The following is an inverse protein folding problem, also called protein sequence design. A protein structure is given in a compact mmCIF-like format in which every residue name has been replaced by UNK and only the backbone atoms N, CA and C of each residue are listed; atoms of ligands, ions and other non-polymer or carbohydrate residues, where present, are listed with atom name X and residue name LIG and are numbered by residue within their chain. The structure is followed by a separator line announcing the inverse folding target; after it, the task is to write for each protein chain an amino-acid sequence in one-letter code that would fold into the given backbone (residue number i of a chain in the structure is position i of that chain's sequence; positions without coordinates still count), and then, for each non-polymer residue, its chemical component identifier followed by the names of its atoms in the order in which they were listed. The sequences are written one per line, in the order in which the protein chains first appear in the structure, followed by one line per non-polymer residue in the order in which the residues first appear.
data_IF_159439712511
#
_entry.id   IF_159439712511
#
_cell.length_a   1.000
_cell.length_b   1.000
_cell.length_c   1.000
_cell.angle_alpha   90.00
_cell.angle_beta   90.00
_cell.angle_gamma   90.00
#
_symmetry.space_group_name_H-M   'P 1'
#
loop_
_entity.id
_entity.type
_entity.pdbx_description
1 polymer ?
#
# COMPACT_ATOMS: atom_id res chain seq x y z
N UNK A 1 1.58 -35.63 8.30
CA UNK A 1 1.81 -34.59 8.69
C UNK A 1 1.04 -33.43 7.52
N UNK A 2 0.68 -32.77 7.61
CA UNK A 2 0.22 -31.89 6.38
C UNK A 2 1.06 -30.76 7.00
N UNK A 3 1.36 -30.52 5.21
CA UNK A 3 2.69 -29.22 4.92
C UNK A 3 1.81 -27.70 5.90
N UNK A 4 2.65 -27.53 6.62
CA UNK A 4 2.24 -26.26 7.22
C UNK A 4 1.96 -25.14 5.56
N UNK A 5 0.96 -25.11 5.08
CA UNK A 5 0.62 -23.89 4.05
C UNK A 5 0.95 -22.76 4.69
N UNK A 6 2.44 -22.14 4.41
CA UNK A 6 2.61 -20.72 5.05
C UNK A 6 1.95 -19.42 4.34
N UNK A 7 1.52 -18.45 5.03
CA UNK A 7 1.29 -17.83 4.49
C UNK A 7 2.28 -16.51 3.53
N UNK A 8 2.04 -16.86 2.33
CA UNK A 8 2.68 -15.52 1.25
C UNK A 8 3.71 -14.60 2.25
N UNK A 9 4.50 -14.52 2.04
CA UNK A 9 5.21 -13.33 2.43
C UNK A 9 4.83 -12.20 2.15
N UNK A 10 4.10 -11.47 2.59
CA UNK A 10 4.02 -10.25 1.90
C UNK A 10 4.94 -9.25 1.72
N UNK A 11 5.11 -8.67 0.50
CA UNK A 11 6.22 -8.22 -0.18
C UNK A 11 6.60 -6.68 0.72
N UNK A 12 7.69 -6.61 0.53
CA UNK A 12 8.13 -5.58 1.13
C UNK A 12 7.39 -4.47 0.23
N UNK A 13 6.31 -3.19 0.74
CA UNK A 13 6.20 -2.31 0.01
C UNK A 13 7.74 -1.59 -0.29
N UNK A 14 7.24 -1.17 -1.76
CA UNK A 14 8.60 -0.37 -2.10
C UNK A 14 7.96 0.75 -1.63
N UNK A 15 9.11 1.93 -1.52
CA UNK A 15 8.68 3.39 -1.31
C UNK A 15 10.03 3.51 -1.69
N UNK A 16 9.74 4.13 -2.72
CA UNK A 16 10.64 4.57 -3.67
C UNK A 16 10.41 5.48 -5.25
N UNK A 17 10.36 6.80 -5.40
CA UNK A 17 11.10 7.64 -6.07
C UNK A 17 10.07 8.68 -6.30
N UNK A 18 10.68 10.03 -5.76
CA UNK A 18 9.81 11.12 -5.89
C UNK A 18 10.05 11.75 -7.31
N UNK A 19 10.56 11.23 -8.29
CA UNK A 19 10.80 11.36 -9.59
C UNK A 19 10.60 10.46 -10.56
N UNK A 20 10.14 10.33 -11.92
CA UNK A 20 10.25 9.04 -12.91
C UNK A 20 11.32 9.47 -13.56
N UNK A 21 12.02 8.80 -13.56
CA UNK A 21 12.93 8.91 -14.70
C UNK A 21 12.72 8.71 -16.35
N UNK A 22 12.03 7.47 -15.66
CA UNK A 22 11.76 6.30 -16.93
C UNK A 22 10.74 6.48 -17.67
N UNK A 23 10.23 7.83 -17.86
CA UNK A 23 8.83 8.90 -18.92
C UNK A 23 9.70 7.93 -20.39
N UNK A 24 8.50 7.68 -21.18
CA UNK A 24 8.65 7.43 -22.30
C UNK A 24 9.76 8.25 -23.32
N UNK A 25 10.11 8.06 -24.22
CA UNK A 25 10.93 9.09 -25.16
C UNK A 25 9.69 9.92 -25.90
N UNK A 26 8.22 9.07 -26.34
CA UNK A 26 7.22 9.93 -27.07
C UNK A 26 6.34 10.85 -26.16
N UNK A 27 6.36 10.61 -24.93
CA UNK A 27 5.81 11.65 -23.84
C UNK A 27 6.87 12.16 -23.22
N UNK A 28 8.37 12.35 -23.36
CA UNK A 28 9.19 13.23 -23.00
C UNK A 28 9.19 14.63 -23.80
N UNK A 29 9.22 14.08 -25.63
CA UNK A 29 8.86 14.59 -26.65
C UNK A 29 7.83 15.70 -26.31
N UNK A 30 6.76 14.97 -26.24
CA UNK A 30 5.57 16.02 -26.11
C UNK A 30 5.31 16.85 -25.41
N UNK A 31 5.63 16.65 -24.27
CA UNK A 31 5.72 17.76 -23.14
C UNK A 31 6.91 18.85 -23.41
N UNK A 32 8.26 18.47 -23.35
CA UNK A 32 9.20 19.46 -24.47
C UNK A 32 8.85 20.12 -25.43
N UNK A 33 7.66 20.13 -26.55
CA UNK A 33 7.24 20.57 -26.80
C UNK A 33 6.34 22.03 -26.66
N UNK A 34 6.12 21.75 -25.46
CA UNK A 34 5.02 22.69 -25.12
C UNK A 34 5.68 24.13 -24.34
N UNK A 35 4.96 25.18 -24.21
CA UNK A 35 5.54 26.00 -23.36
C UNK A 35 6.23 26.30 -21.99
N UNK A 36 7.61 26.46 -21.58
CA UNK A 36 8.10 25.74 -20.77
C UNK A 36 7.90 24.67 -19.96
N UNK A 37 8.34 23.53 -21.39
CA UNK A 37 8.38 21.98 -21.65
C UNK A 37 9.57 21.56 -20.52
N UNK A 38 10.71 22.24 -20.33
CA UNK A 38 11.48 21.75 -19.24
C UNK A 38 10.72 21.52 -17.83
N UNK A 39 10.27 22.73 -17.29
CA UNK A 39 10.02 22.68 -16.28
C UNK A 39 8.86 21.92 -15.85
N UNK A 40 7.70 21.19 -16.83
CA UNK A 40 6.79 20.76 -17.02
C UNK A 40 7.45 19.84 -16.65
N UNK A 41 8.22 19.15 -17.54
CA UNK A 41 9.01 17.54 -17.64
C UNK A 41 9.16 17.49 -16.30
N UNK A 42 10.04 18.45 -15.52
CA UNK A 42 10.19 18.22 -14.08
C UNK A 42 9.36 17.69 -13.01
N UNK A 43 8.34 19.00 -13.45
CA UNK A 43 7.02 18.15 -12.68
C UNK A 43 5.72 17.43 -13.19
N UNK A 44 5.66 16.66 -14.22
CA UNK A 44 5.07 15.63 -14.41
C UNK A 44 5.68 14.50 -14.24
N UNK A 45 7.08 14.38 -14.18
CA UNK A 45 7.87 13.50 -14.17
C UNK A 45 7.74 13.13 -12.23
N UNK A 46 7.39 14.13 -11.43
CA UNK A 46 7.17 13.93 -9.96
C UNK A 46 5.92 13.13 -9.93
N UNK A 47 5.24 14.03 -10.35
CA UNK A 47 3.54 13.37 -10.65
C UNK A 47 3.50 11.74 -10.62
N UNK A 48 4.22 11.64 -12.00
CA UNK A 48 4.15 10.31 -12.39
C UNK A 48 5.42 8.92 -11.58
N UNK A 49 5.94 9.72 -10.77
CA UNK A 49 6.50 8.73 -9.57
C UNK A 49 5.77 8.59 -8.78
N UNK A 50 5.31 9.92 -8.22
CA UNK A 50 4.32 9.64 -6.70
C UNK A 50 3.11 8.62 -6.86
N UNK A 51 2.44 8.71 -8.73
CA UNK A 51 1.51 8.14 -8.76
C UNK A 51 1.83 6.15 -8.98
N UNK A 52 3.21 6.10 -9.40
CA UNK A 52 3.98 4.58 -9.56
C UNK A 52 4.00 4.23 -8.04
N UNK A 53 4.65 5.28 -7.52
CA UNK A 53 4.66 4.79 -5.94
C UNK A 53 3.49 4.40 -5.34
N UNK A 54 2.17 5.41 -5.16
CA UNK A 54 1.15 4.84 -4.49
C UNK A 54 0.55 3.66 -5.40
N UNK A 55 0.61 3.36 -6.68
CA UNK A 55 0.41 2.45 -7.41
C UNK A 55 1.08 1.12 -7.04
N UNK A 56 1.88 1.68 -6.63
CA UNK A 56 2.91 0.20 -6.34
C UNK A 56 2.71 -0.26 -4.71
N UNK A 57 2.33 0.74 -4.15
CA UNK A 57 2.07 0.20 -2.60
C UNK A 57 0.40 -0.13 -2.68
N UNK A 58 -0.45 -0.10 -3.34
CA UNK A 58 -1.64 -0.20 -3.73
C UNK A 58 -2.01 -1.71 -4.28
N UNK A 59 -0.69 -1.95 -5.36
CA UNK A 59 -0.78 -2.93 -6.22
C UNK A 59 -0.22 -4.36 -5.13
N UNK A 60 0.46 -4.08 -4.54
CA UNK A 60 1.23 -4.84 -3.39
C UNK A 60 0.69 -4.81 -2.04
N UNK A 61 -0.22 -4.22 -1.73
CA UNK A 61 -0.99 -4.32 -0.41
C UNK A 61 -1.92 -5.12 -0.53
N UNK A 62 -2.22 -6.03 0.75
CA UNK A 62 -2.91 -7.08 0.64
C UNK A 62 -4.59 -7.07 0.64
N UNK A 63 -5.23 -7.94 0.26
CA UNK A 63 -6.42 -7.66 0.46
C UNK A 63 -7.23 -7.97 1.37
N UNK A 64 -8.20 -7.66 1.61
CA UNK A 64 -9.22 -7.81 2.82
C UNK A 64 -9.00 -8.96 2.81
N UNK A 65 -9.44 -10.37 2.35
CA UNK A 65 -9.15 -11.85 2.39
C UNK A 65 -8.06 -12.16 2.61
N UNK A 66 -7.01 -11.66 2.36
CA UNK A 66 -5.44 -11.98 2.46
C UNK A 66 -5.40 -11.42 3.75
N UNK A 67 -5.52 -10.48 4.34
CA UNK A 67 -5.91 -10.27 5.76
C UNK A 67 -6.14 -10.43 7.11
N UNK A 68 -7.11 -11.00 6.79
CA UNK A 68 -8.05 -11.54 7.07
C UNK A 68 -7.32 -12.91 7.97
N UNK A 69 -7.30 -14.01 6.58
CA UNK A 69 -6.40 -15.42 6.33
C UNK A 69 -5.13 -15.35 6.98
N UNK A 70 -4.26 -14.08 7.21
CA UNK A 70 -3.24 -14.10 7.62
C UNK A 70 -3.89 -14.02 9.28
N UNK A 71 -4.18 -12.97 9.60
CA UNK A 71 -4.84 -12.39 11.02
C UNK A 71 -5.18 -13.82 11.54
N UNK A 72 -5.84 -14.51 11.02
CA UNK A 72 -7.12 -15.89 11.46
C UNK A 72 -5.25 -16.76 11.87
N UNK A 73 -4.72 -16.70 10.91
CA UNK A 73 -3.26 -17.97 11.23
C UNK A 73 -2.60 -17.70 12.29
N UNK A 74 -2.30 -16.45 12.21
CA UNK A 74 -1.40 -15.85 13.51
C UNK A 74 -1.92 -15.96 14.73
N UNK A 75 -3.32 -15.25 14.73
CA UNK A 75 -3.84 -15.59 16.63
C UNK A 75 -3.84 -17.17 16.50
N UNK A 76 -3.71 -18.16 15.74
CA UNK A 76 -3.78 -19.94 16.02
C UNK A 76 -2.18 -20.18 16.44
N UNK A 77 -1.39 -19.25 15.64
CA UNK A 77 0.23 -19.82 16.28
C UNK A 77 0.46 -19.00 17.46
N UNK A 78 -0.34 -17.82 18.21
CA UNK A 78 0.09 -17.12 19.26
C UNK A 78 -0.81 -18.32 20.02
N UNK A 79 -1.97 -18.60 20.21
CA UNK A 79 -2.71 -19.77 20.57
C UNK A 79 -2.49 -20.54 20.96
N UNK A 80 -1.76 -21.30 20.12
CA UNK A 80 -0.85 -22.92 20.24
C UNK A 80 0.48 -23.01 21.09
N UNK A 81 1.45 -21.60 20.78
CA UNK A 81 2.38 -21.18 21.84
C UNK A 81 2.20 -21.18 23.03
N UNK A 82 0.97 -20.55 23.65
CA UNK A 82 0.46 -20.13 24.85
C UNK A 82 0.36 -21.41 25.39
N UNK A 83 -0.05 -22.54 24.88
CA UNK A 83 -0.99 -23.94 25.35
C UNK A 83 0.62 -24.48 25.44
N UNK A 84 1.51 -24.49 24.39
CA UNK A 84 3.24 -25.76 24.44
C UNK A 84 3.41 -24.68 25.76
N UNK A 85 4.07 -23.64 26.28
CA UNK A 85 4.73 -22.90 26.86
C UNK A 85 4.13 -23.84 28.60
N UNK A 86 2.64 -23.68 28.90
CA UNK A 86 2.12 -24.27 29.75
C UNK A 86 2.23 -25.67 30.04
N UNK A 87 2.71 -26.57 29.11
CA UNK A 87 3.04 -27.84 28.77
C UNK A 87 4.37 -28.25 28.70
N UNK A 88 5.17 -27.12 29.05
CA UNK A 88 6.77 -27.57 29.16
C UNK A 88 6.99 -28.47 30.72
N UNK A 89 7.77 -30.03 30.35
CA UNK A 89 7.75 -30.74 30.94
C UNK A 89 8.59 -29.74 32.49
N UNK A 90 8.45 -30.38 33.19
CA UNK A 90 9.05 -30.01 34.92
C UNK A 90 10.86 -30.22 34.70
N UNK A 91 11.74 -31.59 34.57
CA UNK A 91 12.75 -31.23 34.54
C UNK A 91 13.32 -30.33 33.32
N UNK A 92 12.16 -29.67 32.07
CA UNK A 92 13.15 -28.57 31.39
C UNK A 92 12.93 -27.19 32.57
N UNK A 93 11.89 -27.17 32.57
CA UNK A 93 11.64 -26.03 33.71
C UNK A 93 12.87 -25.36 34.27
N UNK A 94 13.58 -26.81 35.41
CA UNK A 94 14.50 -26.99 36.24
C UNK A 94 15.75 -26.56 35.60
N UNK A 95 15.85 -27.14 34.53
CA UNK A 95 17.21 -26.62 33.87
C UNK A 95 17.20 -25.15 33.33
N UNK A 96 16.15 -25.14 32.75
CA UNK A 96 15.84 -23.49 32.77
C UNK A 96 16.26 -22.22 33.16
N UNK A 97 15.89 -22.68 34.63
CA UNK A 97 15.62 -22.12 35.97
C UNK A 97 16.79 -22.14 36.23
N UNK A 98 18.13 -23.15 36.17
CA UNK A 98 19.27 -23.55 36.69
C UNK A 98 20.10 -22.26 36.02
N UNK A 99 19.78 -22.52 34.07
CA UNK A 99 20.65 -21.47 33.25
C UNK A 99 20.56 -20.06 34.21
N UNK A 100 19.00 -19.83 34.13
CA UNK A 100 18.42 -18.59 34.26
C UNK A 100 19.07 -18.02 35.63
N UNK A 101 19.07 -18.74 36.88
CA UNK A 101 19.89 -18.62 38.16
C UNK A 101 21.36 -18.12 38.09
N UNK A 102 22.14 -19.19 37.61
CA UNK A 102 23.54 -19.10 37.26
C UNK A 102 23.38 -17.37 36.42
N UNK A 103 23.05 -17.23 35.43
CA UNK A 103 23.29 -15.76 34.44
C UNK A 103 22.26 -14.48 35.28
N UNK A 104 21.16 -14.71 35.95
CA UNK A 104 20.72 -13.44 36.60
C UNK A 104 20.06 -13.80 37.14
N UNK A 105 19.79 -14.48 38.58
CA UNK A 105 19.13 -15.24 39.50
C UNK A 105 17.55 -15.27 39.30
N UNK A 106 17.30 -15.84 38.04
CA UNK A 106 16.06 -16.11 37.53
C UNK A 106 15.24 -17.68 37.61
N UNK A 107 14.17 -17.47 37.55
CA UNK A 107 13.73 -18.69 37.04
C UNK A 107 12.30 -19.01 36.34
N UNK A 108 12.56 -19.99 35.66
CA UNK A 108 11.42 -20.53 34.27
C UNK A 108 10.21 -19.15 34.59
N UNK A 109 9.27 -19.47 35.58
CA UNK A 109 7.96 -19.06 36.02
C UNK A 109 8.21 -17.41 35.70
N UNK A 110 8.85 -16.81 36.42
CA UNK A 110 9.66 -15.17 36.11
C UNK A 110 9.95 -15.06 34.81
N UNK A 111 10.66 -15.87 34.38
CA UNK A 111 10.94 -15.73 32.92
C UNK A 111 9.80 -15.69 31.99
N UNK A 112 8.87 -16.92 31.95
CA UNK A 112 7.79 -17.39 31.28
C UNK A 112 6.69 -16.17 31.13
N UNK A 113 6.30 -15.70 32.69
CA UNK A 113 5.02 -15.14 32.64
C UNK A 113 4.90 -13.65 32.23
N UNK A 114 6.16 -12.43 31.91
CA UNK A 114 5.69 -11.94 30.48
C UNK A 114 5.56 -12.08 29.68
N UNK A 115 5.92 -13.59 29.32
CA UNK A 115 6.07 -13.35 27.88
C UNK A 115 5.03 -14.31 27.45
N UNK A 116 4.16 -14.83 28.77
CA UNK A 116 2.90 -15.13 28.28
C UNK A 116 1.67 -13.56 28.30
N UNK A 117 2.18 -13.09 29.08
CA UNK A 117 1.32 -11.42 29.46
C UNK A 117 1.22 -10.78 27.94
N UNK A 118 2.43 -10.52 27.93
CA UNK A 118 2.68 -10.16 26.12
C UNK A 118 2.04 -10.54 24.80
N UNK A 119 2.21 -11.78 24.78
CA UNK A 119 1.53 -12.95 24.01
C UNK A 119 -0.02 -13.16 23.60
N UNK A 120 -0.39 -12.90 25.17
CA UNK A 120 -2.14 -12.20 25.24
C UNK A 120 -2.51 -11.04 24.77
N UNK A 121 -1.70 -10.10 25.77
CA UNK A 121 -1.59 -8.73 24.82
C UNK A 121 -1.84 -8.39 23.05
N UNK A 122 -0.94 -8.85 22.56
CA UNK A 122 -0.88 -8.80 21.15
C UNK A 122 -2.26 -9.91 20.54
N UNK A 123 -2.27 -10.99 20.87
CA UNK A 123 -3.44 -11.63 20.77
C UNK A 123 -4.63 -10.85 20.98
N UNK A 124 -5.17 -10.22 21.28
CA UNK A 124 -6.23 -9.45 21.75
C UNK A 124 -6.34 -7.87 20.96
N UNK A 125 -4.92 -7.60 20.48
CA UNK A 125 -4.59 -6.62 19.88
C UNK A 125 -5.08 -6.76 18.01
N UNK A 126 -4.39 -8.33 18.11
CA UNK A 126 -4.57 -9.02 16.78
C UNK A 126 -6.25 -9.15 16.62
N UNK A 127 -6.91 -9.37 17.48
CA UNK A 127 -8.49 -9.56 17.44
C UNK A 127 -8.68 -8.60 17.04
N UNK A 128 -8.87 -7.53 17.74
CA UNK A 128 -9.61 -6.18 17.51
C UNK A 128 -8.83 -5.55 16.49
N UNK A 129 -8.13 -5.69 16.19
CA UNK A 129 -7.32 -5.11 14.29
C UNK A 129 -8.38 -6.29 13.34
N UNK A 130 -8.65 -7.19 13.93
CA UNK A 130 -9.13 -8.41 12.69
C UNK A 130 -10.71 -7.69 12.56
N UNK A 131 -11.13 -7.48 13.50
CA UNK A 131 -12.79 -6.57 13.47
C UNK A 131 -13.13 -5.43 13.01
N UNK A 132 -11.42 -4.70 12.76
CA UNK A 132 -11.63 -3.96 11.75
C UNK A 132 -11.72 -3.91 10.75
N UNK A 133 -10.33 -4.77 10.43
CA UNK A 133 -10.59 -5.02 9.24
C UNK A 133 -11.79 -5.68 8.26
N UNK A 134 -12.66 -6.86 9.30
CA UNK A 134 -14.23 -6.94 8.75
C UNK A 134 -14.63 -5.84 8.10
N UNK A 135 -14.70 -4.57 8.84
CA UNK A 135 -15.49 -3.85 8.70
C UNK A 135 -15.20 -2.71 7.62
N UNK A 136 -14.62 -3.50 6.49
CA UNK A 136 -13.96 -2.78 5.61
C UNK A 136 -14.84 -2.98 4.13
N UNK A 137 -14.93 -2.12 3.71
CA UNK A 137 -16.19 -2.33 2.86
C UNK A 137 -15.32 -3.28 1.55
N UNK A 138 -16.82 -4.68 1.67
CA UNK A 138 -16.15 -5.53 0.35
C UNK A 138 -16.29 -5.37 -0.93
N UNK A 139 -15.13 -4.83 -1.73
CA UNK A 139 -15.28 -4.37 -2.69
C UNK A 139 -14.86 -5.36 -3.48
N UNK A 140 -15.05 -6.37 -3.68
CA UNK A 140 -15.02 -7.55 -4.47
C UNK A 140 -14.15 -7.42 -5.54
N UNK A 141 -12.93 -7.70 -5.40
CA UNK A 141 -11.61 -8.01 -6.70
C UNK A 141 -11.26 -6.41 -7.20
N UNK A 142 -11.68 -5.06 -6.60
CA UNK A 142 -11.46 -4.17 -6.89
C UNK A 142 -11.00 -3.27 -6.01
N UNK A 143 -9.68 -2.81 -6.25
CA UNK A 143 -9.55 -1.39 -5.44
C UNK A 143 -9.82 -0.43 -5.88
N UNK A 144 -10.43 0.43 -5.53
CA UNK A 144 -11.35 1.32 -5.80
C UNK A 144 -9.94 2.64 -6.11
N UNK A 145 -9.53 3.05 -7.11
CA UNK A 145 -8.18 3.71 -7.17
C UNK A 145 -8.81 5.01 -7.95
N UNK A 146 -8.80 6.27 -7.77
CA UNK A 146 -9.33 7.36 -8.50
C UNK A 146 -7.74 8.19 -9.33
N UNK A 147 -6.88 7.33 -8.46
CA UNK A 147 -5.39 7.72 -8.93
C UNK A 147 -5.02 8.37 -10.47
N UNK A 148 -5.63 7.55 -11.61
CA UNK A 148 -5.42 7.77 -12.54
C UNK A 148 -6.16 8.90 -13.17
N UNK A 149 -7.14 9.34 -12.27
CA UNK A 149 -8.22 10.46 -12.83
C UNK A 149 -7.37 11.73 -12.10
N UNK A 150 -6.99 11.48 -10.40
CA UNK A 150 -6.27 12.38 -10.09
C UNK A 150 -4.72 12.94 -10.42
N UNK A 151 -4.10 11.99 -11.20
CA UNK A 151 -3.07 12.08 -11.90
C UNK A 151 -3.80 12.90 -12.87
N UNK A 152 -4.31 12.93 -14.18
CA UNK A 152 -5.07 13.37 -14.84
C UNK A 152 -5.44 14.78 -14.45
N UNK A 153 -5.74 14.72 -13.05
CA UNK A 153 -6.11 16.06 -13.28
C UNK A 153 -5.04 17.06 -12.93
N UNK A 154 -3.86 16.59 -12.01
CA UNK A 154 -3.08 17.58 -11.54
C UNK A 154 -2.28 17.75 -12.69
N UNK A 155 -1.87 16.90 -13.61
CA UNK A 155 -0.74 17.47 -14.48
C UNK A 155 -1.95 17.87 -15.81
N UNK A 156 -3.23 18.30 -15.67
CA UNK A 156 -4.17 19.07 -16.56
C UNK A 156 -4.49 20.67 -15.96
N UNK A 157 -4.16 20.61 -14.57
CA UNK A 157 -3.93 21.72 -13.75
C UNK A 157 -2.28 22.61 -14.39
N UNK A 158 -1.29 21.72 -13.94
CA UNK A 158 -0.33 22.03 -15.01
C UNK A 158 -0.26 22.67 -16.01
N UNK A 159 -0.67 22.00 -17.18
CA UNK A 159 -0.40 22.53 -18.50
C UNK A 159 -1.84 23.53 -18.21
N UNK A 160 -3.34 24.06 -17.85
CA UNK A 160 -3.72 25.58 -17.02
C UNK A 160 -3.17 26.50 -17.20
N UNK A 161 -1.61 26.32 -16.13
CA UNK A 161 -0.99 27.05 -15.74
C UNK A 161 0.06 28.11 -16.95
N UNK A 162 -0.09 27.01 -18.03
CA UNK A 162 0.39 27.63 -19.36
C UNK A 162 -0.54 28.10 -20.11
N UNK A 163 -1.22 28.56 -19.66
CA UNK A 163 -2.50 29.48 -20.45
C UNK A 163 -3.50 28.69 -21.61
N UNK A 164 -3.65 27.45 -21.25
CA UNK A 164 -4.37 26.41 -22.31
C UNK A 164 -5.87 26.06 -21.14
N UNK A 165 -6.74 26.18 -22.33
CA UNK A 165 -8.54 25.63 -21.80
C UNK A 165 -8.67 24.57 -21.05
N UNK A 166 -8.76 24.56 -20.29
CA UNK A 166 -9.45 23.44 -19.35
C UNK A 166 -9.84 21.86 -19.86
N UNK A 167 -10.60 22.21 -21.18
CA UNK A 167 -10.41 21.24 -21.63
C UNK A 167 -9.34 20.37 -23.03
N UNK A 168 -8.52 21.58 -23.21
CA UNK A 168 -7.50 21.33 -24.33
C UNK A 168 -6.44 20.80 -23.44
N UNK A 169 -6.15 21.32 -21.87
CA UNK A 169 -5.49 20.77 -20.78
C UNK A 169 -6.09 19.29 -20.26
N UNK A 170 -6.55 19.01 -20.22
CA UNK A 170 -7.67 17.46 -20.02
C UNK A 170 -7.43 16.52 -20.90
N UNK A 171 -7.02 16.70 -22.04
CA UNK A 171 -6.87 15.91 -23.20
C UNK A 171 -5.80 15.81 -23.65
N UNK A 172 -4.65 16.83 -23.84
CA UNK A 172 -3.31 16.97 -23.62
C UNK A 172 -2.79 15.99 -22.46
N UNK A 173 -3.47 16.18 -21.18
CA UNK A 173 -2.42 15.80 -19.84
C UNK A 173 -2.99 14.54 -20.34
N UNK A 174 -4.39 13.55 -20.60
CA UNK A 174 -4.58 12.43 -21.28
C UNK A 174 -3.40 11.54 -22.14
N UNK A 175 -2.91 12.38 -23.38
CA UNK A 175 -2.29 11.80 -24.08
C UNK A 175 -1.13 11.68 -23.56
N UNK A 176 -0.30 12.85 -22.49
CA UNK A 176 0.60 12.38 -22.11
C UNK A 176 0.98 11.48 -21.02
N UNK A 177 -0.29 11.30 -19.95
CA UNK A 177 -0.27 9.96 -19.60
C UNK A 177 -0.31 8.92 -19.88
N UNK A 178 -0.49 8.72 -21.34
CA UNK A 178 -0.89 7.47 -21.90
C UNK A 178 0.18 6.98 -22.42
N UNK A 179 1.29 8.54 -23.52
CA UNK A 179 1.97 7.91 -23.36
C UNK A 179 3.18 7.77 -22.51
N UNK A 180 3.05 8.11 -21.72
CA UNK A 180 3.80 7.80 -20.58
C UNK A 180 3.75 5.94 -19.86
N UNK A 181 2.01 5.32 -19.82
CA UNK A 181 1.96 4.07 -20.28
C UNK A 181 0.89 4.23 -18.74
N UNK A 182 0.08 5.05 -18.29
CA UNK A 182 -0.98 5.54 -17.63
C UNK A 182 -2.26 4.70 -18.46
N UNK A 183 -2.31 3.20 -18.97
CA UNK A 183 -3.56 2.76 -19.69
C UNK A 183 -5.07 3.23 -19.14
N UNK A 184 -5.75 3.38 -18.02
CA UNK A 184 -6.62 3.42 -17.70
C UNK A 184 -7.74 5.20 -17.62
N UNK A 185 -6.93 5.56 -18.57
CA UNK A 185 -7.60 6.89 -18.91
C UNK A 185 -8.12 7.32 -19.92
N UNK A 186 -9.49 8.15 -19.84
CA UNK A 186 -9.75 8.43 -21.67
C UNK A 186 -8.81 8.70 -22.20
N UNK A 187 -9.65 8.63 -23.68
CA UNK A 187 -8.60 8.21 -24.73
C UNK A 187 -8.45 9.63 -25.52
N UNK A 188 -7.20 10.12 -26.18
CA UNK A 188 -7.04 11.60 -26.75
C UNK A 188 -8.31 11.81 -27.27
N UNK A 189 -8.69 10.69 -27.99
CA UNK A 189 -10.31 10.83 -28.95
C UNK A 189 -11.53 11.34 -28.32
N UNK A 190 -11.28 11.44 -27.01
CA UNK A 190 -12.62 11.63 -26.00
C UNK A 190 -12.08 13.17 -25.06
N UNK A 191 -11.81 14.29 -25.32
CA UNK A 191 -11.53 15.26 -24.45
C UNK A 191 -12.80 15.62 -23.80
N UNK A 192 -13.84 15.25 -23.53
CA UNK A 192 -15.02 15.75 -23.28
C UNK A 192 -15.26 14.79 -21.65
N UNK A 193 -15.07 13.26 -21.87
CA UNK A 193 -15.00 12.34 -20.77
C UNK A 193 -13.56 12.99 -20.34
N UNK A 194 -12.62 13.09 -20.51
CA UNK A 194 -11.56 13.88 -20.14
C UNK A 194 -11.81 15.01 -19.16
N UNK A 195 -11.99 15.97 -19.93
CA UNK A 195 -12.75 16.94 -19.09
C UNK A 195 -13.32 16.35 -17.57
N UNK A 196 -15.05 15.61 -17.86
CA UNK A 196 -15.43 15.23 -16.87
C UNK A 196 -14.53 14.65 -15.49
N UNK A 197 -13.71 13.54 -15.98
CA UNK A 197 -13.53 13.05 -15.29
C UNK A 197 -11.68 13.90 -14.36
N UNK A 198 -11.82 15.16 -14.67
CA UNK A 198 -10.81 16.26 -14.33
C UNK A 198 -12.07 17.19 -13.15
N UNK A 199 -12.99 16.80 -13.54
CA UNK A 199 -14.33 17.95 -12.84
C UNK A 199 -14.64 17.01 -11.78
N UNK A 200 -14.87 15.99 -11.67
CA UNK A 200 -15.17 15.15 -10.85
C UNK A 200 -14.29 14.84 -9.89
N UNK A 201 -13.13 14.83 -10.40
CA UNK A 201 -11.92 15.00 -8.55
C UNK A 201 -11.94 16.14 -7.87
N UNK A 202 -11.85 17.12 -8.74
CA UNK A 202 -11.46 18.47 -8.14
C UNK A 202 -13.11 19.11 -7.25
N UNK A 203 -13.92 18.39 -7.73
CA UNK A 203 -15.47 18.47 -7.01
C UNK A 203 -15.63 17.43 -5.87
N UNK A 204 -14.97 16.56 -5.70
CA UNK A 204 -14.75 15.97 -4.50
C UNK A 204 -13.54 15.84 -3.62
N UNK A 205 -12.92 17.05 -3.84
CA UNK A 205 -11.71 17.48 -3.29
C UNK A 205 -12.02 18.55 -2.54
N UNK A 206 -13.23 19.27 -2.69
CA UNK A 206 -13.66 20.73 -2.55
C UNK A 206 -14.70 20.27 -1.61
N UNK A 207 -15.90 19.38 -0.91
CA UNK A 207 -16.31 18.35 0.29
C UNK A 207 -15.65 18.02 1.53
#
# INVERSE_FOLDING_TARGET
MGELDMPRKIPKQHTGGWVDESISPRAKKKILGLPHGEELLCQIQRLLGEYRDWSSYRDTAPTKEETLKHSEKTQKLVADLLTHLGMTPEPVKAYISEDLYLTGKGYFEGFVYPIEQQLQTYLLLLKRSQRRVEQWPSNKGRRPSNLEHILLSNVAGLLEGTGMKVTEAAAQAAEILQAAGVSSLPGPDDPKEARKAVRAIRESMRG
#
